data_IF_400175824151
#
_entry.id   IF_400175824151
#
_cell.length_a   1.000
_cell.length_b   1.000
_cell.length_c   1.000
_cell.angle_alpha   90.00
_cell.angle_beta   90.00
_cell.angle_gamma   90.00
#
_symmetry.space_group_name_H-M   'P 1'
#
loop_
_entity.id
_entity.type
_entity.pdbx_description
1 polymer ?
#
# COMPACT_ATOMS: atom_id res chain seq x y z
N UNK A 1 38.47 14.24 -22.48
CA UNK A 1 39.83 14.06 -21.89
C UNK A 1 40.91 15.45 -22.05
N UNK A 2 40.50 16.81 -22.37
CA UNK A 2 40.96 18.06 -22.40
C UNK A 2 41.11 18.83 -21.45
N UNK A 3 39.96 18.39 -20.66
CA UNK A 3 39.91 19.71 -18.93
C UNK A 3 40.80 19.21 -18.07
N UNK A 4 41.19 17.99 -17.55
CA UNK A 4 41.86 17.28 -16.13
C UNK A 4 43.11 17.82 -16.61
N UNK A 5 44.01 18.01 -17.88
CA UNK A 5 45.07 18.42 -18.21
C UNK A 5 45.06 19.45 -18.29
N UNK A 6 44.49 20.67 -17.85
CA UNK A 6 44.77 21.92 -17.43
C UNK A 6 44.64 22.61 -16.62
N UNK A 7 43.97 21.48 -15.08
CA UNK A 7 44.13 21.85 -13.84
C UNK A 7 45.42 20.62 -13.38
N UNK A 8 45.88 20.11 -13.83
CA UNK A 8 47.34 19.20 -13.31
C UNK A 8 48.50 20.44 -13.86
N UNK A 9 47.80 21.68 -14.55
CA UNK A 9 49.49 21.84 -15.65
C UNK A 9 49.42 23.39 -14.21
N UNK A 10 48.26 23.68 -13.76
CA UNK A 10 48.21 24.88 -12.65
C UNK A 10 48.87 25.43 -11.30
N UNK A 11 49.41 24.16 -11.23
CA UNK A 11 50.11 23.88 -9.67
C UNK A 11 51.79 23.73 -9.15
N UNK A 12 52.18 24.23 -10.71
CA UNK A 12 53.50 24.11 -11.05
C UNK A 12 53.92 25.71 -11.09
N UNK A 13 53.03 26.63 -10.34
CA UNK A 13 54.42 28.42 -10.59
C UNK A 13 54.58 28.78 -9.20
N UNK A 14 55.51 28.44 -8.72
CA UNK A 14 56.56 29.41 -8.46
C UNK A 14 56.27 30.46 -6.80
N UNK A 15 56.76 29.35 -5.79
CA UNK A 15 56.75 30.12 -4.36
C UNK A 15 58.12 30.35 -4.34
N UNK A 16 58.66 31.46 -4.83
CA UNK A 16 59.87 32.69 -4.46
C UNK A 16 59.81 32.73 -3.51
N UNK A 17 61.03 32.35 -2.52
CA UNK A 17 60.98 32.44 -1.18
C UNK A 17 61.77 33.82 -1.49
N UNK A 18 61.43 35.17 -1.31
CA UNK A 18 62.12 36.52 -1.00
C UNK A 18 62.88 36.29 0.44
N UNK A 19 64.07 36.59 0.69
CA UNK A 19 63.99 36.92 2.27
C UNK A 19 64.24 38.69 2.64
N UNK A 20 63.02 38.76 3.29
CA UNK A 20 63.04 40.50 4.02
C UNK A 20 63.15 40.00 5.12
N UNK A 21 64.61 39.99 5.86
CA UNK A 21 64.79 40.77 7.41
C UNK A 21 64.38 41.96 7.18
N UNK A 22 63.69 42.11 8.41
CA UNK A 22 63.84 43.55 9.13
C UNK A 22 63.65 42.59 10.77
N UNK A 23 64.79 43.65 11.42
CA UNK A 23 64.84 42.96 12.91
C UNK A 23 64.16 43.66 14.15
N UNK A 24 63.36 42.89 14.61
CA UNK A 24 63.06 43.23 16.07
C UNK A 24 63.01 41.86 17.63
N UNK A 25 63.41 42.09 18.27
CA UNK A 25 63.80 41.36 19.16
C UNK A 25 63.49 39.79 19.50
N UNK A 26 64.11 38.97 20.46
CA UNK A 26 64.22 37.73 20.95
C UNK A 26 63.46 37.15 22.26
N UNK A 27 61.73 37.55 21.89
CA UNK A 27 61.34 36.71 22.60
C UNK A 27 59.61 36.77 22.58
N UNK A 28 59.91 35.76 21.79
CA UNK A 28 57.89 34.79 21.29
C UNK A 28 58.20 33.69 21.00
N UNK A 29 57.38 32.42 21.90
CA UNK A 29 57.28 31.02 21.81
C UNK A 29 57.15 30.83 20.12
N UNK A 30 57.53 29.81 19.90
CA UNK A 30 58.00 28.90 18.61
C UNK A 30 56.55 28.06 18.31
N UNK A 31 55.83 28.02 19.33
CA UNK A 31 54.54 27.21 19.78
C UNK A 31 52.83 27.59 18.56
N UNK A 32 52.72 28.58 18.20
CA UNK A 32 52.03 28.70 17.21
C UNK A 32 51.85 27.85 16.27
N UNK A 33 53.48 27.96 15.35
CA UNK A 33 53.66 27.35 14.05
C UNK A 33 53.70 25.93 13.97
N UNK A 34 53.89 25.10 15.31
CA UNK A 34 53.40 23.78 15.01
C UNK A 34 52.10 23.49 14.76
N UNK A 35 51.34 24.38 15.91
CA UNK A 35 49.73 24.11 15.82
C UNK A 35 49.51 24.31 14.33
N UNK A 36 49.36 25.40 13.81
CA UNK A 36 48.76 25.65 12.57
C UNK A 36 49.31 24.80 11.20
N UNK A 37 50.66 23.72 11.36
CA UNK A 37 50.38 22.79 10.68
C UNK A 37 49.88 21.62 10.79
N UNK A 38 50.09 21.30 11.96
CA UNK A 38 49.00 19.75 12.17
C UNK A 38 47.54 20.37 12.21
N UNK A 39 47.14 20.95 12.20
CA UNK A 39 45.67 21.51 11.67
C UNK A 39 45.49 21.72 10.16
N UNK A 40 46.63 22.04 9.44
CA UNK A 40 46.31 21.92 8.02
C UNK A 40 46.59 20.79 7.36
N UNK A 41 47.11 19.93 8.38
CA UNK A 41 47.44 18.70 7.61
C UNK A 41 46.28 17.38 8.66
N UNK A 42 45.60 18.28 9.20
CA UNK A 42 44.46 17.19 9.71
C UNK A 42 43.66 17.53 8.42
N UNK A 43 43.19 18.56 8.43
CA UNK A 43 42.01 19.39 7.14
C UNK A 43 42.27 18.65 5.58
N UNK A 44 43.21 18.73 5.50
CA UNK A 44 43.95 17.89 4.23
C UNK A 44 43.69 16.07 4.04
N UNK A 45 43.73 15.88 5.52
CA UNK A 45 43.44 14.40 5.29
C UNK A 45 42.02 13.72 5.06
N UNK A 46 41.34 14.97 6.15
CA UNK A 46 39.63 14.57 6.10
C UNK A 46 39.45 14.62 4.67
N UNK A 47 39.80 15.84 3.89
CA UNK A 47 39.32 16.39 2.64
C UNK A 47 39.77 15.17 1.91
N UNK A 48 40.96 14.14 1.39
CA UNK A 48 41.64 13.50 0.65
C UNK A 48 40.67 12.32 1.24
N UNK A 49 40.30 11.89 2.54
CA UNK A 49 39.19 10.70 3.10
C UNK A 49 38.22 11.09 2.35
N UNK A 50 37.17 12.48 2.15
CA UNK A 50 36.20 12.77 1.61
C UNK A 50 36.62 12.25 0.17
N UNK A 51 37.60 12.70 -0.44
CA UNK A 51 37.74 12.79 -1.70
C UNK A 51 37.99 11.22 -2.27
N UNK A 52 38.54 10.30 -1.54
CA UNK A 52 38.89 8.97 -1.84
C UNK A 52 37.45 8.11 -1.25
N UNK A 53 36.62 8.65 -0.70
CA UNK A 53 35.32 7.91 -0.10
C UNK A 53 34.56 8.29 -1.07
N UNK A 54 34.22 9.54 -1.87
CA UNK A 54 33.89 9.60 -3.36
C UNK A 54 33.90 9.14 -4.50
N UNK A 55 35.26 8.97 -4.28
CA UNK A 55 35.58 8.41 -5.74
C UNK A 55 35.40 7.09 -5.62
N UNK A 56 35.47 6.20 -4.19
CA UNK A 56 35.32 4.75 -4.27
C UNK A 56 33.62 4.71 -4.54
N UNK A 57 32.91 5.83 -3.97
CA UNK A 57 31.04 5.33 -3.87
C UNK A 57 30.94 5.65 -6.14
N UNK A 58 31.85 6.41 -6.57
CA UNK A 58 31.90 6.55 -7.98
C UNK A 58 32.00 5.25 -8.48
N UNK A 59 33.07 4.74 -8.10
CA UNK A 59 33.94 4.14 -8.72
C UNK A 59 32.98 2.24 -8.50
N UNK A 60 32.57 2.21 -7.32
CA UNK A 60 32.07 0.68 -7.00
C UNK A 60 30.90 0.18 -6.94
N UNK A 61 29.83 1.28 -8.16
CA UNK A 61 28.65 1.09 -8.53
C UNK A 61 27.14 1.09 -7.83
N UNK A 62 27.44 1.09 -6.18
CA UNK A 62 26.52 1.40 -5.65
C UNK A 62 25.84 2.11 -5.52
N UNK A 63 25.67 3.22 -6.34
CA UNK A 63 24.75 4.64 -6.21
C UNK A 63 24.26 4.75 -8.22
N UNK A 64 24.25 3.68 -8.80
CA UNK A 64 23.86 4.09 -9.81
C UNK A 64 22.75 3.01 -10.01
N UNK A 65 21.22 3.59 -9.27
CA UNK A 65 20.53 2.89 -9.24
C UNK A 65 19.20 2.61 -10.74
N UNK A 66 19.98 3.30 -11.27
CA UNK A 66 19.33 3.40 -12.68
C UNK A 66 18.74 1.92 -13.12
N UNK A 67 19.95 1.32 -13.52
CA UNK A 67 19.23 0.12 -13.83
C UNK A 67 18.46 -0.76 -12.70
N UNK A 68 18.06 -0.44 -11.76
CA UNK A 68 17.05 -1.05 -10.57
C UNK A 68 15.70 -0.40 -11.08
N UNK A 69 15.54 0.80 -10.98
CA UNK A 69 14.90 1.36 -11.43
C UNK A 69 13.67 1.04 -13.26
N UNK A 70 15.19 0.87 -13.69
CA UNK A 70 14.63 0.47 -15.00
C UNK A 70 13.67 -0.98 -15.22
N UNK A 71 14.63 -1.92 -14.74
CA UNK A 71 13.99 -3.07 -13.71
C UNK A 71 12.65 -2.76 -13.42
N UNK A 72 12.44 -2.26 -12.27
CA UNK A 72 11.25 -2.21 -11.47
C UNK A 72 10.18 -1.18 -12.63
N UNK A 73 10.03 -0.64 -13.70
CA UNK A 73 9.51 0.06 -14.25
C UNK A 73 9.21 -0.97 -15.24
N UNK A 74 10.19 -1.47 -15.96
CA UNK A 74 9.36 -2.78 -16.35
C UNK A 74 8.81 -4.02 -15.77
N UNK A 75 8.92 -3.93 -14.39
CA UNK A 75 8.00 -5.20 -13.83
C UNK A 75 6.39 -4.01 -13.55
N UNK A 76 6.55 -2.73 -13.14
CA UNK A 76 5.54 -2.07 -13.06
C UNK A 76 4.29 -2.54 -14.61
N UNK A 77 5.03 -1.93 -15.98
CA UNK A 77 4.59 -2.01 -16.83
C UNK A 77 3.96 -3.75 -17.57
N UNK A 78 4.86 -4.70 -16.84
CA UNK A 78 4.77 -5.55 -17.33
C UNK A 78 3.68 -6.27 -16.75
N UNK A 79 3.10 -5.91 -15.75
CA UNK A 79 2.15 -6.65 -14.58
C UNK A 79 2.82 -7.69 -14.13
N UNK A 80 4.31 -8.42 -14.98
CA UNK A 80 5.08 -9.21 -14.14
C UNK A 80 5.51 -9.57 -12.79
N UNK A 81 4.77 -9.90 -11.59
CA UNK A 81 5.08 -9.56 -10.23
C UNK A 81 6.10 -11.04 -10.13
N UNK A 82 5.90 -11.70 -10.27
CA UNK A 82 6.85 -13.22 -10.24
C UNK A 82 8.37 -13.53 -10.97
N UNK A 83 8.51 -12.71 -11.60
CA UNK A 83 9.70 -12.47 -11.89
C UNK A 83 10.62 -12.10 -11.06
N UNK A 84 12.15 -12.44 -10.76
CA UNK A 84 12.57 -12.02 -9.34
C UNK A 84 14.01 -11.16 -10.21
N UNK A 85 14.00 -10.01 -9.33
CA UNK A 85 14.60 -9.09 -9.96
C UNK A 85 16.01 -9.57 -9.37
N UNK A 86 17.36 -9.41 -10.52
CA UNK A 86 18.13 -9.67 -9.93
C UNK A 86 19.58 -8.75 -10.55
N UNK A 87 20.09 -7.78 -9.43
CA UNK A 87 20.77 -7.10 -10.13
C UNK A 87 22.34 -6.80 -9.65
N UNK A 88 23.57 -6.73 -10.22
CA UNK A 88 24.84 -7.46 -9.86
C UNK A 88 25.51 -6.01 -8.98
N UNK A 89 24.89 -4.94 -9.05
CA UNK A 89 25.40 -3.36 -7.93
C UNK A 89 24.12 -2.96 -7.01
N UNK A 90 23.53 -3.69 -6.54
CA UNK A 90 22.34 -3.32 -5.83
C UNK A 90 22.57 -4.08 -4.98
N UNK A 91 22.04 -3.76 -3.00
CA UNK A 91 22.67 -4.15 -1.78
C UNK A 91 21.73 -5.50 -2.16
N UNK A 92 22.05 -6.47 -1.32
CA UNK A 92 21.70 -7.86 -1.50
C UNK A 92 20.51 -7.95 -0.65
N UNK A 93 20.22 -6.92 0.72
CA UNK A 93 19.51 -7.09 1.69
C UNK A 93 18.41 -6.61 1.15
N UNK A 94 18.27 -5.02 0.43
CA UNK A 94 17.19 -4.34 -0.81
C UNK A 94 16.65 -5.40 -1.44
N UNK A 95 17.34 -6.17 -2.72
CA UNK A 95 16.82 -6.83 -2.88
C UNK A 95 16.34 -8.20 -2.80
N UNK A 96 16.41 -8.65 -1.81
CA UNK A 96 16.08 -9.40 -0.75
C UNK A 96 14.43 -9.51 -0.10
N UNK A 97 14.22 -8.43 0.18
CA UNK A 97 13.27 -7.30 0.27
C UNK A 97 12.39 -6.98 -0.83
N UNK A 98 12.68 -6.84 -1.74
CA UNK A 98 11.90 -6.77 -2.72
C UNK A 98 11.37 -7.56 -3.40
N UNK A 99 12.60 -8.84 -3.77
CA UNK A 99 12.10 -10.03 -3.82
C UNK A 99 10.70 -11.02 -3.40
N UNK A 100 11.40 -10.62 -1.61
CA UNK A 100 9.84 -11.12 -0.80
C UNK A 100 8.66 -10.28 -0.91
N UNK A 101 8.95 -8.97 -1.51
CA UNK A 101 7.24 -8.08 -1.66
C UNK A 101 6.71 -8.39 -3.08
N UNK A 102 7.67 -9.04 -3.90
CA UNK A 102 7.39 -8.78 -5.16
C UNK A 102 6.48 -10.84 -5.14
N UNK A 103 7.36 -11.65 -4.81
CA UNK A 103 6.16 -12.83 -4.01
C UNK A 103 5.71 -12.61 -3.31
N UNK A 104 5.05 -11.81 -1.95
CA UNK A 104 3.76 -11.93 -2.02
C UNK A 104 2.91 -11.16 -2.29
N UNK A 105 3.32 -10.14 -3.23
CA UNK A 105 2.30 -9.25 -4.43
C UNK A 105 1.54 -10.47 -5.87
N UNK A 106 2.98 -11.43 -6.06
CA UNK A 106 2.34 -12.76 -6.55
C UNK A 106 1.31 -13.69 -6.00
N UNK A 107 1.80 -13.63 -5.03
CA UNK A 107 0.94 -15.12 -4.19
C UNK A 107 -0.37 -14.33 -3.71
N UNK A 108 -0.58 -12.94 -3.31
CA UNK A 108 -1.57 -12.81 -3.18
C UNK A 108 -2.55 -12.52 -4.19
N UNK A 109 -1.83 -11.67 -5.41
CA UNK A 109 -2.32 -11.79 -6.74
C UNK A 109 -3.46 -13.12 -7.08
N UNK A 110 -2.73 -14.28 -7.03
CA UNK A 110 -2.41 -15.67 -7.58
C UNK A 110 -3.42 -15.82 -6.60
N UNK A 111 -3.67 -15.54 -4.64
CA UNK A 111 -4.61 -16.19 -4.50
C UNK A 111 -5.93 -15.69 -4.62
N UNK A 112 -5.97 -14.54 -4.95
CA UNK A 112 -7.02 -13.19 -5.19
C UNK A 112 -7.85 -13.90 -6.48
N UNK A 113 -7.00 -14.30 -7.56
CA UNK A 113 -7.28 -14.89 -8.54
C UNK A 113 -7.53 -16.83 -8.65
N UNK A 114 -7.47 -17.20 -7.61
CA UNK A 114 -7.36 -18.99 -7.82
C UNK A 114 -9.04 -18.42 -6.77
N UNK A 115 -9.28 -17.92 -5.59
CA UNK A 115 -10.75 -17.72 -5.10
C UNK A 115 -11.65 -17.14 -6.28
N UNK A 116 -11.26 -16.47 -7.08
CA UNK A 116 -12.19 -16.04 -8.22
C UNK A 116 -12.08 -17.35 -8.79
N UNK A 117 -11.24 -17.80 -9.52
CA UNK A 117 -11.18 -18.55 -10.36
C UNK A 117 -11.64 -20.21 -10.20
N UNK A 118 -11.29 -20.75 -8.97
CA UNK A 118 -12.20 -22.04 -8.57
C UNK A 118 -13.83 -21.49 -8.15
N UNK A 119 -14.10 -20.77 -8.20
CA UNK A 119 -15.98 -20.23 -7.91
C UNK A 119 -16.21 -20.68 -9.50
N UNK A 120 -15.34 -20.02 -10.49
CA UNK A 120 -15.39 -19.84 -11.83
C UNK A 120 -15.17 -20.80 -12.77
N UNK A 121 -14.32 -21.78 -12.57
CA UNK A 121 -13.84 -23.18 -13.38
C UNK A 121 -14.63 -24.77 -12.43
N UNK A 122 -15.38 -24.44 -11.11
CA UNK A 122 -16.60 -25.29 -10.66
C UNK A 122 -17.61 -24.56 -11.44
N UNK A 123 -18.13 -23.82 -12.21
CA UNK A 123 -19.07 -23.44 -12.49
C UNK A 123 -19.07 -23.54 -14.08
N UNK A 124 -17.77 -23.35 -14.53
CA UNK A 124 -17.83 -23.74 -16.04
C UNK A 124 -17.67 -25.32 -16.43
N UNK A 125 -16.86 -26.14 -14.72
CA UNK A 125 -17.04 -27.52 -15.36
C UNK A 125 -18.11 -28.38 -15.00
N UNK A 126 -19.15 -27.89 -14.23
CA UNK A 126 -20.62 -28.13 -14.52
C UNK A 126 -21.26 -27.39 -15.36
N UNK A 127 -21.32 -26.89 -16.46
CA UNK A 127 -21.90 -26.09 -17.60
C UNK A 127 -21.34 -27.31 -18.75
N UNK A 128 -20.13 -27.64 -18.38
CA UNK A 128 -19.42 -28.90 -19.22
C UNK A 128 -20.01 -29.80 -19.03
N UNK A 129 -20.45 -30.44 -17.97
CA UNK A 129 -20.86 -31.64 -17.71
C UNK A 129 -22.16 -31.87 -17.89
N UNK A 130 -23.12 -30.46 -17.90
CA UNK A 130 -24.60 -30.54 -18.27
C UNK A 130 -24.24 -30.63 -19.91
N UNK A 131 -23.73 -30.01 -20.14
CA UNK A 131 -23.88 -30.08 -22.05
C UNK A 131 -23.21 -31.61 -22.43
N UNK A 132 -22.38 -32.15 -21.74
CA UNK A 132 -21.91 -33.72 -22.20
C UNK A 132 -23.26 -34.29 -21.51
N UNK A 133 -24.09 -34.14 -20.78
CA UNK A 133 -25.34 -35.25 -20.17
C UNK A 133 -26.49 -35.14 -20.68
N UNK A 134 -26.23 -33.14 -21.54
CA UNK A 134 -27.73 -33.26 -22.48
C UNK A 134 -27.23 -33.66 -23.95
N UNK A 135 -26.48 -33.74 -24.27
CA UNK A 135 -26.19 -34.32 -25.40
C UNK A 135 -26.07 -36.49 -25.61
N UNK A 136 -25.51 -36.62 -24.32
CA UNK A 136 -25.71 -38.54 -24.21
C UNK A 136 -27.34 -38.34 -23.95
N UNK A 137 -28.08 -37.60 -23.51
CA UNK A 137 -29.62 -37.56 -23.09
C UNK A 137 -30.07 -37.88 -24.85
N UNK A 138 -30.02 -36.68 -25.80
CA UNK A 138 -30.19 -36.36 -27.47
C UNK A 138 -30.13 -37.80 -27.65
N UNK A 139 -28.96 -38.24 -27.68
CA UNK A 139 -28.51 -39.73 -28.38
C UNK A 139 -29.41 -40.69 -27.95
N UNK A 140 -29.19 -40.80 -26.59
CA UNK A 140 -30.27 -41.95 -26.29
C UNK A 140 -31.68 -41.70 -26.74
N UNK A 141 -32.53 -40.85 -26.65
CA UNK A 141 -33.57 -40.34 -27.26
C UNK A 141 -34.04 -40.72 -28.94
N UNK A 142 -32.60 -39.94 -29.53
CA UNK A 142 -32.78 -40.62 -31.01
C UNK A 142 -32.25 -41.82 -31.19
N UNK A 143 -31.36 -42.84 -30.24
CA UNK A 143 -31.54 -44.34 -30.56
C UNK A 143 -33.16 -44.98 -30.49
N UNK A 144 -34.11 -44.63 -29.42
CA UNK A 144 -35.17 -44.76 -28.99
C UNK A 144 -36.24 -44.59 -30.43
N UNK A 145 -36.08 -44.10 -30.94
CA UNK A 145 -37.00 -43.34 -32.38
C UNK A 145 -36.86 -44.22 -33.62
N UNK A 146 -35.47 -44.69 -33.54
CA UNK A 146 -35.03 -45.15 -35.10
C UNK A 146 -35.57 -46.74 -34.81
N UNK A 147 -36.38 -47.48 -33.97
CA UNK A 147 -36.70 -49.03 -33.80
C UNK A 147 -38.31 -48.96 -33.89
N UNK A 148 -39.06 -48.98 -34.96
CA UNK A 148 -39.92 -49.34 -35.18
C UNK A 148 -39.88 -50.70 -36.13
N UNK A 149 -39.77 -52.01 -35.71
CA UNK A 149 -40.50 -53.35 -36.34
C UNK A 149 -38.61 -53.59 -36.85
N UNK A 150 -38.24 -54.71 -36.21
CA UNK A 150 -37.85 -56.10 -37.19
C UNK A 150 -37.64 -56.81 -35.47
N UNK A 151 -37.72 -58.15 -35.52
CA UNK A 151 -37.16 -59.29 -34.57
C UNK A 151 -36.54 -59.25 -33.38
N UNK A 152 -37.40 -60.21 -32.37
CA UNK A 152 -37.19 -61.39 -31.16
C UNK A 152 -35.06 -61.49 -31.22
N UNK A 153 -34.42 -60.89 -29.98
CA UNK A 153 -33.45 -61.41 -29.04
C UNK A 153 -32.31 -60.20 -29.22
N UNK A 154 -32.68 -59.29 -29.03
CA UNK A 154 -32.02 -58.47 -27.74
C UNK A 154 -33.39 -58.44 -25.99
N UNK A 155 -32.87 -58.62 -25.33
CA UNK A 155 -33.24 -58.21 -24.08
C UNK A 155 -32.71 -56.57 -23.60
N UNK A 156 -33.12 -55.60 -24.19
CA UNK A 156 -33.23 -54.53 -24.26
C UNK A 156 -32.39 -54.36 -22.51
N UNK A 157 -30.91 -54.54 -22.55
CA UNK A 157 -30.38 -53.85 -20.87
C UNK A 157 -30.78 -53.11 -20.38
N UNK A 158 -32.24 -52.80 -19.89
CA UNK A 158 -32.14 -51.85 -18.91
C UNK A 158 -31.67 -51.76 -17.55
N UNK A 159 -30.44 -52.46 -17.36
CA UNK A 159 -29.96 -52.29 -15.82
C UNK A 159 -29.15 -51.30 -16.05
N UNK A 160 -28.43 -51.08 -17.34
CA UNK A 160 -27.52 -50.59 -17.61
C UNK A 160 -28.10 -48.73 -17.42
N UNK A 161 -29.28 -48.55 -17.48
CA UNK A 161 -30.62 -47.14 -17.96
C UNK A 161 -30.69 -47.25 -16.22
N UNK A 162 -31.33 -48.07 -15.38
CA UNK A 162 -31.25 -48.38 -13.93
C UNK A 162 -30.62 -47.64 -13.06
N UNK A 163 -29.45 -48.57 -13.32
CA UNK A 163 -27.86 -47.81 -12.36
C UNK A 163 -27.70 -46.48 -13.10
N UNK A 164 -27.48 -46.01 -14.44
CA UNK A 164 -27.82 -44.82 -14.69
C UNK A 164 -28.65 -43.21 -14.15
N UNK A 165 -30.03 -43.57 -13.81
CA UNK A 165 -30.87 -42.90 -13.60
C UNK A 165 -30.63 -42.99 -11.74
N UNK A 166 -30.52 -44.19 -11.18
CA UNK A 166 -30.33 -43.79 -9.81
C UNK A 166 -28.64 -43.06 -9.43
N UNK A 167 -27.34 -43.17 -10.30
CA UNK A 167 -26.43 -42.61 -9.82
C UNK A 167 -26.98 -41.02 -10.54
N UNK A 168 -28.00 -40.91 -11.64
CA UNK A 168 -28.31 -39.52 -11.74
C UNK A 168 -29.04 -38.76 -10.69
N UNK A 169 -30.04 -39.54 -9.77
CA UNK A 169 -30.38 -38.95 -8.74
C UNK A 169 -29.93 -39.15 -7.29
N UNK A 170 -29.31 -39.81 -7.41
CA UNK A 170 -27.65 -39.59 -6.07
C UNK A 170 -26.89 -38.08 -6.34
N UNK A 171 -26.63 -37.90 -7.55
CA UNK A 171 -26.15 -36.61 -7.88
C UNK A 171 -26.64 -35.42 -7.65
N UNK A 172 -28.23 -35.32 -8.62
CA UNK A 172 -28.98 -34.15 -8.50
C UNK A 172 -29.16 -33.81 -7.03
N UNK A 173 -29.27 -34.90 -6.08
CA UNK A 173 -29.49 -34.84 -4.18
C UNK A 173 -28.26 -34.48 -3.96
N UNK A 174 -27.14 -34.36 -4.21
CA UNK A 174 -25.79 -34.18 -3.39
C UNK A 174 -25.31 -32.83 -4.19
N UNK A 175 -25.73 -32.27 -5.33
CA UNK A 175 -25.75 -31.00 -6.06
C UNK A 175 -26.41 -30.27 -5.39
N UNK A 176 -27.74 -30.19 -5.10
CA UNK A 176 -29.10 -29.32 -3.94
C UNK A 176 -28.57 -29.07 -2.69
N UNK A 177 -27.99 -30.12 -1.99
CA UNK A 177 -27.43 -30.02 -0.87
C UNK A 177 -26.60 -29.17 -0.57
N UNK A 178 -25.31 -29.61 -1.74
CA UNK A 178 -24.19 -28.26 -1.76
C UNK A 178 -23.93 -27.15 -2.42
N UNK A 179 -25.01 -27.04 -3.10
CA UNK A 179 -25.60 -25.42 -3.48
C UNK A 179 -26.53 -24.68 -2.33
N UNK A 180 -27.60 -25.75 -1.65
CA UNK A 180 -27.74 -24.89 -0.83
C UNK A 180 -27.23 -24.41 0.66
N UNK A 181 -25.67 -25.76 0.75
CA UNK A 181 -25.05 -25.05 1.92
C UNK A 181 -24.18 -23.59 1.26
N UNK A 182 -23.81 -23.78 0.20
CA UNK A 182 -23.32 -22.48 -0.80
C UNK A 182 -24.35 -21.23 -0.74
N UNK A 183 -25.41 -21.36 -0.60
CA UNK A 183 -26.71 -20.22 -1.07
C UNK A 183 -26.64 -19.74 0.71
N UNK A 184 -26.43 -20.45 1.76
CA UNK A 184 -26.85 -20.07 3.31
C UNK A 184 -25.22 -19.12 3.59
N UNK A 185 -24.20 -19.90 3.31
CA UNK A 185 -22.90 -19.14 3.37
C UNK A 185 -22.98 -17.90 2.75
N UNK A 186 -23.34 -17.30 1.57
CA UNK A 186 -22.89 -16.30 0.86
C UNK A 186 -24.25 -15.62 0.85
N UNK A 187 -25.37 -15.95 1.82
CA UNK A 187 -26.40 -15.36 2.55
C UNK A 187 -25.67 -14.56 3.65
N UNK A 188 -24.89 -15.62 4.45
CA UNK A 188 -23.90 -14.87 5.90
C UNK A 188 -22.92 -13.99 5.12
N UNK A 189 -22.20 -14.19 4.09
CA UNK A 189 -21.16 -12.62 3.72
C UNK A 189 -22.24 -11.69 3.50
N UNK A 190 -22.75 -11.56 2.20
CA UNK A 190 -24.08 -10.66 2.26
C UNK A 190 -24.58 -9.66 3.23
N UNK A 191 -24.49 -10.40 4.61
CA UNK A 191 -25.00 -9.65 6.03
C UNK A 191 -23.74 -9.07 6.43
N UNK A 192 -22.88 -9.72 6.62
CA UNK A 192 -21.58 -8.91 6.97
C UNK A 192 -20.97 -7.77 6.22
N UNK A 193 -21.02 -8.25 4.81
CA UNK A 193 -20.58 -6.68 3.88
C UNK A 193 -21.45 -6.03 4.39
N UNK A 194 -23.25 -6.37 4.63
CA UNK A 194 -23.94 -4.95 4.75
C UNK A 194 -23.37 -3.98 6.36
N UNK A 195 -23.09 -5.02 7.00
CA UNK A 195 -22.46 -4.30 8.38
C UNK A 195 -21.19 -3.50 8.34
N UNK A 196 -20.39 -4.20 7.34
CA UNK A 196 -18.93 -3.64 7.32
C UNK A 196 -19.23 -2.42 6.36
N UNK A 197 -19.85 -1.83 5.63
CA UNK A 197 -20.74 -1.26 5.10
C UNK A 197 -20.79 0.38 5.62
N UNK A 198 -21.54 -0.49 7.07
CA UNK A 198 -22.11 0.61 8.36
C UNK A 198 -20.74 0.96 8.82
N UNK A 199 -19.97 0.26 9.63
CA UNK A 199 -18.77 0.19 10.23
C UNK A 199 -17.84 1.35 9.11
N UNK A 200 -17.41 1.10 7.77
CA UNK A 200 -16.26 1.91 7.23
C UNK A 200 -17.37 3.59 7.21
N UNK A 201 -18.87 3.81 6.79
CA UNK A 201 -19.05 4.77 6.85
C UNK A 201 -19.45 5.91 7.98
N UNK A 202 -19.24 5.01 9.40
CA UNK A 202 -19.34 5.59 10.75
C UNK A 202 -18.30 6.13 11.21
N UNK A 203 -17.02 5.15 10.31
CA UNK A 203 -15.32 5.48 10.52
C UNK A 203 -14.95 6.91 9.84
N UNK A 204 -15.64 6.83 8.90
CA UNK A 204 -15.72 8.03 7.67
C UNK A 204 -15.98 9.30 8.32
N UNK A 205 -17.16 9.08 8.97
CA UNK A 205 -17.79 10.03 9.78
C UNK A 205 -16.93 10.97 11.08
N UNK A 206 -16.30 9.89 11.72
CA UNK A 206 -15.30 10.61 12.82
C UNK A 206 -14.73 10.64 12.61
N UNK A 207 -13.79 10.40 11.26
CA UNK A 207 -12.89 10.80 10.49
C UNK A 207 -12.52 12.64 10.30
N UNK A 208 -13.97 12.53 9.35
CA UNK A 208 -14.65 13.79 8.85
C UNK A 208 -14.73 15.01 10.24
N UNK A 209 -15.37 14.27 11.22
CA UNK A 209 -15.52 15.02 12.50
C UNK A 209 -14.09 15.70 12.68
N UNK A 210 -13.03 14.45 13.12
CA UNK A 210 -11.49 14.71 13.54
C UNK A 210 -11.12 16.06 12.81
N UNK A 211 -11.19 15.79 11.46
CA UNK A 211 -10.67 17.44 10.55
C UNK A 211 -11.11 18.13 10.89
N UNK A 212 -12.44 18.26 10.86
CA UNK A 212 -13.33 19.96 11.57
C UNK A 212 -12.56 20.44 12.63
N UNK A 213 -12.59 19.35 13.69
CA UNK A 213 -12.19 19.55 15.45
C UNK A 213 -10.34 19.85 15.12
N UNK A 214 -9.70 19.93 14.47
CA UNK A 214 -8.50 19.89 14.05
C UNK A 214 -8.69 20.97 13.56
N UNK A 215 -9.27 21.44 12.82
CA UNK A 215 -9.32 22.69 11.58
C UNK A 215 -9.45 24.24 13.04
N UNK A 216 -10.69 23.61 14.22
CA UNK A 216 -11.18 24.58 14.85
C UNK A 216 -9.79 24.86 15.70
N UNK A 217 -9.25 24.02 16.56
CA UNK A 217 -7.65 23.66 16.75
C UNK A 217 -7.10 25.10 16.76
N UNK A 218 -6.50 24.55 14.93
CA UNK A 218 -5.99 25.98 14.41
C UNK A 218 -6.01 26.94 14.21
N UNK A 219 -7.63 27.34 14.50
CA UNK A 219 -7.71 28.55 14.17
C UNK A 219 -7.76 29.74 16.02
N UNK A 220 -8.18 28.73 16.65
CA UNK A 220 -7.57 29.14 17.98
C UNK A 220 -5.98 29.20 18.47
N UNK A 221 -5.47 28.48 18.00
CA UNK A 221 -3.63 28.87 18.04
C UNK A 221 -3.20 30.04 17.30
N UNK A 222 -4.06 30.62 16.37
CA UNK A 222 -3.77 31.72 15.74
C UNK A 222 -4.01 32.70 16.48
N UNK A 223 -5.05 32.81 16.73
CA UNK A 223 -5.65 34.03 18.11
C UNK A 223 -4.57 33.36 19.57
N UNK A 224 -4.03 32.74 19.78
CA UNK A 224 -3.13 32.90 21.30
C UNK A 224 -1.53 33.04 20.76
N UNK A 225 -1.45 32.86 19.68
CA UNK A 225 -0.11 33.22 19.19
C UNK A 225 -0.32 34.98 19.13
N UNK A 226 -1.59 35.45 18.59
CA UNK A 226 -1.33 36.94 18.23
C UNK A 226 -1.66 38.00 19.27
N UNK A 227 -2.29 36.84 20.32
CA UNK A 227 -2.32 37.32 22.10
C UNK A 227 -0.96 37.58 22.62
N UNK A 228 -0.19 36.28 22.41
CA UNK A 228 1.27 36.12 22.95
C UNK A 228 2.04 37.31 22.42
N UNK A 229 1.76 37.57 20.95
CA UNK A 229 2.61 38.72 19.71
C UNK A 229 2.50 40.34 20.73
N UNK A 230 1.17 40.64 20.89
CA UNK A 230 0.45 41.64 21.89
C UNK A 230 1.21 41.63 23.26
N UNK A 231 1.14 40.73 23.71
CA UNK A 231 1.90 41.02 25.49
C UNK A 231 3.37 40.97 25.06
N UNK A 232 3.92 40.44 24.00
CA UNK A 232 5.47 40.89 23.57
C UNK A 232 5.36 42.26 23.33
N UNK A 233 4.82 42.65 22.69
CA UNK A 233 4.82 44.37 22.52
C UNK A 233 4.34 44.87 23.74
N UNK A 234 3.44 44.66 24.68
CA UNK A 234 3.22 45.81 25.36
C UNK A 234 4.39 45.57 26.82
N UNK A 235 5.06 44.21 26.65
CA UNK A 235 5.70 44.13 27.51
C UNK A 235 7.39 44.97 27.47
N UNK A 236 7.18 44.52 26.15
CA UNK A 236 8.45 46.15 25.51
C UNK A 236 8.32 47.36 25.43
N UNK A 237 7.00 47.94 25.38
CA UNK A 237 6.93 48.73 25.87
C UNK A 237 6.75 49.68 27.61
N UNK A 238 6.28 48.24 28.62
CA UNK A 238 6.77 48.58 29.94
C UNK A 238 8.36 48.51 30.89
N UNK A 239 9.08 47.71 29.85
CA UNK A 239 10.56 47.81 29.95
C UNK A 239 11.29 49.01 29.60
N UNK A 240 10.64 49.44 28.31
CA UNK A 240 10.85 51.26 27.48
C UNK A 240 11.02 52.25 29.13
N UNK A 241 9.38 52.24 29.40
CA UNK A 241 9.03 52.77 30.30
C UNK A 241 9.52 52.59 31.55
N UNK A 242 9.98 51.82 32.06
CA UNK A 242 10.62 51.20 33.02
C UNK A 242 12.17 51.73 33.21
N UNK A 243 12.70 51.58 31.98
CA UNK A 243 14.09 52.44 31.75
C UNK A 243 14.46 54.06 31.87
N UNK A 244 12.97 54.73 31.55
CA UNK A 244 13.23 55.73 31.57
C UNK A 244 13.02 56.71 32.71
N UNK A 245 12.31 55.81 33.70
CA UNK A 245 11.87 55.69 35.12
C UNK A 245 13.24 55.91 36.47
N UNK A 246 14.36 55.40 35.83
CA UNK A 246 15.63 55.31 35.89
C UNK A 246 15.76 54.24 37.34
N UNK A 247 16.05 54.46 38.44
CA UNK A 247 16.03 53.97 39.57
C UNK A 247 14.92 53.45 40.77
N UNK A 248 14.16 54.30 39.90
CA UNK A 248 12.26 53.85 40.50
C UNK A 248 11.59 52.63 39.97
N UNK A 249 12.08 52.45 38.31
CA UNK A 249 11.51 51.91 37.54
C UNK A 249 11.99 50.30 37.64
N UNK A 250 13.00 50.16 38.68
CA UNK A 250 14.18 48.50 38.24
C UNK A 250 13.36 47.58 38.75
N UNK A 251 12.45 47.59 39.71
CA UNK A 251 11.49 46.16 39.53
C UNK A 251 10.44 46.04 38.75
N UNK A 252 9.98 47.08 37.88
CA UNK A 252 9.30 46.88 37.03
C UNK A 252 9.54 46.42 36.05
N UNK A 253 10.94 46.89 35.29
CA UNK A 253 11.73 46.28 34.73
C UNK A 253 11.96 45.08 34.12
N UNK A 254 12.85 44.50 35.39
CA UNK A 254 12.41 42.99 35.73
C UNK A 254 11.16 42.10 35.37
N UNK A 255 9.97 42.27 35.91
CA UNK A 255 8.94 42.03 35.50
C UNK A 255 8.18 42.13 34.18
N UNK A 256 8.75 43.19 33.44
CA UNK A 256 8.68 43.27 31.40
C UNK A 256 9.36 42.45 31.15
N UNK A 257 10.46 42.19 31.81
CA UNK A 257 11.84 41.51 30.51
C UNK A 257 11.02 39.81 31.26
N UNK A 258 10.76 39.21 32.35
CA UNK A 258 10.17 38.35 32.30
C UNK A 258 8.50 37.98 31.58
N UNK A 259 7.79 38.92 31.50
CA UNK A 259 6.79 38.61 30.65
C UNK A 259 7.02 38.35 29.30
N UNK A 260 7.87 39.03 28.73
CA UNK A 260 8.24 38.80 27.34
C UNK A 260 9.17 37.53 27.38
N UNK A 261 9.93 37.48 28.13
CA UNK A 261 10.27 35.73 27.80
C UNK A 261 9.23 34.86 27.90
N UNK A 262 7.84 35.10 28.83
CA UNK A 262 6.84 34.38 28.59
C UNK A 262 6.43 34.34 27.89
N UNK A 263 6.28 36.18 27.04
CA UNK A 263 5.58 36.00 25.89
C UNK A 263 5.95 34.91 24.38
N UNK A 264 7.45 35.45 24.71
CA UNK A 264 7.79 34.75 23.70
C UNK A 264 7.74 32.77 23.58
N UNK A 265 8.31 32.17 24.93
CA UNK A 265 7.75 31.04 25.48
C UNK A 265 6.83 30.49 24.62
N UNK A 266 5.54 31.44 24.61
CA UNK A 266 4.10 31.06 24.78
C UNK A 266 3.71 31.14 22.85
N UNK A 267 4.84 31.60 22.44
CA UNK A 267 4.74 32.17 20.95
C UNK A 267 5.24 30.51 20.25
N UNK A 268 6.42 30.15 20.51
CA UNK A 268 7.34 29.35 20.30
C UNK A 268 6.45 27.97 20.59
N UNK A 269 5.64 27.69 21.95
CA UNK A 269 4.47 26.52 22.28
C UNK A 269 3.45 26.56 21.00
N UNK A 270 2.89 27.74 20.70
CA UNK A 270 1.54 27.83 19.70
C UNK A 270 2.47 27.30 18.35
N UNK A 271 3.49 27.78 17.91
CA UNK A 271 4.17 27.09 16.72
C UNK A 271 4.38 25.48 16.44
N UNK A 272 4.50 24.95 17.73
CA UNK A 272 4.92 23.98 17.55
C UNK A 272 3.81 23.16 17.52
N UNK A 273 2.50 23.52 18.37
CA UNK A 273 1.39 22.80 18.33
C UNK A 273 0.73 22.91 17.00
N UNK A 274 1.07 23.74 16.58
CA UNK A 274 0.79 24.31 15.29
C UNK A 274 0.78 23.01 13.75
N UNK A 275 2.31 22.82 14.19
CA UNK A 275 2.72 21.85 13.31
C UNK A 275 2.21 20.46 13.85
N UNK A 276 1.70 20.14 14.64
CA UNK A 276 1.07 18.48 15.10
C UNK A 276 -0.50 19.11 14.95
N UNK A 277 -1.30 19.76 14.77
CA UNK A 277 -2.84 19.93 14.44
C UNK A 277 -2.45 19.64 12.61
N UNK A 278 -1.29 20.50 12.14
CA UNK A 278 -0.94 20.29 10.31
C UNK A 278 -0.90 19.04 10.09
N UNK A 279 -0.21 18.02 10.89
CA UNK A 279 -0.28 16.68 10.40
C UNK A 279 -1.49 15.89 11.05
N UNK A 280 -2.08 16.10 12.42
CA UNK A 280 -3.25 15.24 12.59
C UNK A 280 -4.44 15.98 11.45
N UNK A 281 -4.14 16.72 10.71
CA UNK A 281 -5.23 17.21 9.34
C UNK A 281 -5.30 16.22 8.38
N UNK A 282 -3.45 16.40 8.29
CA UNK A 282 -3.16 15.38 7.22
C UNK A 282 -3.94 14.10 7.01
N UNK A 283 -3.22 13.59 8.08
CA UNK A 283 -3.72 12.09 8.83
C UNK A 283 -5.25 11.76 8.75
N UNK A 284 -5.98 12.71 9.33
CA UNK A 284 -7.47 12.65 8.98
C UNK A 284 -7.73 12.84 7.54
N UNK A 285 -7.32 13.52 6.99
CA UNK A 285 -7.88 13.27 5.23
C UNK A 285 -7.23 12.41 4.96
N UNK A 286 -6.22 11.63 4.95
CA UNK A 286 -5.30 10.48 4.11
C UNK A 286 -6.47 9.00 4.83
N UNK A 287 -6.86 9.28 6.39
CA UNK A 287 -7.42 8.15 6.43
C UNK A 287 -9.32 8.46 5.82
N UNK A 288 -9.46 9.79 5.62
CA UNK A 288 -11.01 9.33 4.84
C UNK A 288 -10.43 8.78 3.73
N UNK A 289 -9.81 9.30 2.95
CA UNK A 289 -9.79 8.50 1.42
C UNK A 289 -9.17 7.55 1.45
N UNK A 290 -8.84 6.59 2.56
CA UNK A 290 -8.65 4.71 2.68
C UNK A 290 -10.13 4.64 2.87
N UNK A 291 -10.65 5.31 3.88
CA UNK A 291 -12.29 4.90 4.21
C UNK A 291 -12.67 4.88 2.70
N UNK A 292 -12.70 5.91 1.97
CA UNK A 292 -13.57 5.93 0.57
C UNK A 292 -13.12 4.59 -0.25
N UNK A 293 -11.61 4.69 -0.19
CA UNK A 293 -11.51 2.88 -1.17
C UNK A 293 -12.08 1.88 -0.78
N UNK A 294 -12.02 1.96 0.69
CA UNK A 294 -12.72 1.06 1.72
C UNK A 294 -14.21 0.64 0.94
N UNK A 295 -14.94 1.80 1.23
CA UNK A 295 -16.55 1.45 0.92
C UNK A 295 -16.76 1.10 -0.74
N UNK A 296 -15.92 1.58 -1.74
CA UNK A 296 -15.59 0.71 -3.00
C UNK A 296 -15.26 -0.44 -3.23
N UNK A 297 -14.57 -1.00 -2.01
CA UNK A 297 -14.31 -2.13 -2.38
C UNK A 297 -15.50 -3.00 -1.69
N UNK A 298 -16.28 -2.84 -0.89
CA UNK A 298 -17.29 -3.18 0.02
C UNK A 298 -18.52 -3.53 -1.04
N UNK A 299 -18.53 -2.29 -1.73
CA UNK A 299 -19.55 -2.51 -3.03
C UNK A 299 -19.21 -3.18 -3.61
N UNK A 300 -17.88 -3.74 -4.00
CA UNK A 300 -17.93 -4.74 -5.48
C UNK A 300 -17.82 -5.87 -4.75
N UNK A 301 -17.73 -6.21 -3.66
CA UNK A 301 -17.57 -7.24 -3.09
C UNK A 301 -18.99 -7.66 -2.80
N UNK A 302 -20.02 -6.63 -2.44
CA UNK A 302 -21.47 -6.79 -1.82
C UNK A 302 -22.20 -7.25 -3.85
N UNK A 303 -21.62 -6.62 -4.32
CA UNK A 303 -22.16 -6.92 -6.17
C UNK A 303 -22.02 -8.17 -6.99
N UNK A 304 -20.44 -8.78 -6.62
CA UNK A 304 -20.28 -10.41 -6.34
C UNK A 304 -20.61 -11.39 -5.86
N UNK A 305 -21.19 -10.79 -4.73
CA UNK A 305 -22.29 -11.84 -3.63
C UNK A 305 -23.26 -12.13 -4.42
N UNK A 306 -24.24 -11.18 -4.35
CA UNK A 306 -25.33 -11.13 -5.49
C UNK A 306 -25.14 -11.97 -6.71
N UNK A 307 -24.11 -11.63 -7.20
CA UNK A 307 -24.11 -12.89 -8.93
C UNK A 307 -24.16 -13.67 -8.62
N UNK A 308 -23.00 -14.43 -7.26
CA UNK A 308 -23.02 -15.32 -6.65
C UNK A 308 -24.31 -16.45 -6.46
N UNK A 309 -25.18 -15.26 -5.85
CA UNK A 309 -26.85 -15.61 -5.65
C UNK A 309 -27.68 -16.47 -7.21
N UNK A 310 -27.09 -15.27 -7.82
CA UNK A 310 -27.98 -15.52 -9.10
C UNK A 310 -27.95 -16.77 -9.43
N UNK A 311 -26.73 -17.13 -9.96
CA UNK A 311 -25.60 -17.91 -10.49
C UNK A 311 -26.60 -19.60 -10.09
N UNK A 312 -26.44 -19.21 -8.40
CA UNK A 312 -26.52 -20.53 -7.47
C UNK A 312 -28.13 -20.97 -7.58
N UNK A 313 -29.02 -19.82 -7.60
CA UNK A 313 -30.12 -19.97 -8.09
C UNK A 313 -30.56 -20.78 -9.48
N UNK A 314 -29.94 -20.01 -10.32
CA UNK A 314 -30.12 -21.00 -11.61
C UNK A 314 -29.70 -22.10 -11.66
N UNK A 315 -28.70 -22.60 -10.87
CA UNK A 315 -28.16 -24.39 -10.64
C UNK A 315 -29.22 -24.73 -10.00
N UNK A 316 -30.09 -24.29 -9.58
CA UNK A 316 -31.18 -25.05 -8.26
C UNK A 316 -32.76 -25.30 -9.40
N UNK A 317 -32.51 -24.28 -10.19
CA UNK A 317 -33.67 -24.51 -11.09
C UNK A 317 -33.10 -25.77 -11.91
N UNK A 318 -32.13 -25.30 -12.88
CA UNK A 318 -31.76 -26.91 -13.52
C UNK A 318 -32.25 -28.49 -13.27
N UNK A 319 -31.18 -28.23 -11.85
CA UNK A 319 -31.54 -29.54 -11.07
C UNK A 319 -33.17 -29.66 -10.82
N UNK A 320 -33.34 -28.87 -10.67
CA UNK A 320 -35.36 -29.04 -10.70
C UNK A 320 -35.72 -29.88 -12.07
N UNK A 321 -35.36 -28.91 -13.06
CA UNK A 321 -35.95 -30.03 -14.45
C UNK A 321 -35.35 -31.13 -14.93
N UNK A 322 -33.55 -31.33 -13.96
CA UNK A 322 -32.73 -32.75 -14.40
C UNK A 322 -33.67 -33.88 -13.02
N UNK A 323 -34.45 -33.58 -12.66
CA UNK A 323 -34.99 -34.07 -11.37
C UNK A 323 -35.85 -35.17 -11.93
N UNK A 324 -36.67 -33.75 -12.43
CA UNK A 324 -38.32 -34.12 -13.22
C UNK A 324 -37.62 -35.22 -14.42
N UNK A 325 -37.04 -34.59 -15.50
CA UNK A 325 -36.81 -35.86 -15.93
C UNK A 325 -35.92 -37.36 -15.94
N UNK A 326 -35.35 -37.22 -14.63
CA UNK A 326 -34.98 -38.89 -14.03
C UNK A 326 -36.07 -39.23 -13.70
N UNK A 327 -36.93 -38.14 -12.87
CA UNK A 327 -38.41 -39.48 -12.85
C UNK A 327 -38.94 -39.83 -13.62
N UNK A 328 -39.16 -38.89 -15.20
CA UNK A 328 -39.84 -39.24 -15.86
C UNK A 328 -39.36 -40.86 -16.45
N UNK A 329 -37.78 -40.44 -16.65
CA UNK A 329 -36.94 -41.90 -17.17
C UNK A 329 -37.45 -42.91 -16.34
N UNK A 330 -36.64 -42.58 -14.95
CA UNK A 330 -37.30 -43.97 -14.00
C UNK A 330 -38.77 -44.75 -14.42
N UNK A 331 -40.05 -44.03 -14.26
CA UNK A 331 -40.90 -44.14 -14.81
C UNK A 331 -40.95 -44.87 -15.92
N UNK A 332 -40.78 -44.36 -17.22
CA UNK A 332 -41.09 -45.25 -18.74
C UNK A 332 -39.86 -46.66 -18.11
N UNK A 333 -38.40 -46.69 -17.22
CA UNK A 333 -37.61 -47.88 -17.66
C UNK A 333 -39.04 -49.03 -16.67
N UNK A 334 -39.59 -48.54 -15.37
CA UNK A 334 -40.41 -49.77 -14.59
C UNK A 334 -41.90 -49.92 -15.15
N UNK A 335 -41.97 -49.26 -16.39
CA UNK A 335 -43.55 -49.41 -17.27
C UNK A 335 -43.25 -50.89 -18.58
N UNK A 336 -41.54 -51.17 -19.17
CA UNK A 336 -41.63 -51.53 -19.71
C UNK A 336 -41.15 -53.11 -19.25
#
# INVERSE_FOLDING_TARGET
MNLLNRLVGATATAIVIGPSLAMASPETSVVPMVGAVIITALITAVLVAALVYLFWCTKSGGCQQDELIEVLEGVVQSEDFATKINVENTDPKLLSKLNALLELASNKITMQMIEKSQSESKVIECESQIEELNQTLATCYAQQQVAPEVSNNSSFDNSELIGLSERLGEFITQVNQHSGEVIEVNSNVISEVGGLTSEVTNASGVLKRLEADSGNIGTVLVLIRDIAEQTNLLALNAAIEAARAGEHGRGFAVVADEVRILAGKTQQATKDIQTIIEELQQHARNAVQMMEGSQNRVALTQEQANKVNEVLNSIVEKLSELKSAQSELSSAIHNT
#
